data_IF_536695416364
#
_entry.id   IF_536695416364
#
_cell.length_a   1.000
_cell.length_b   1.000
_cell.length_c   1.000
_cell.angle_alpha   90.00
_cell.angle_beta   90.00
_cell.angle_gamma   90.00
#
_symmetry.space_group_name_H-M   'P 1'
#
loop_
_entity.id
_entity.type
_entity.pdbx_description
1 polymer ?
#
# COMPACT_ATOMS: atom_id res chain seq x y z
N UNK A 1 -1.66 2.22 4.45
CA UNK A 1 -0.76 2.95 5.66
C UNK A 1 -1.15 3.96 5.79
N UNK A 2 -1.57 5.12 4.91
CA UNK A 2 -1.97 6.24 5.67
C UNK A 2 -2.71 6.40 6.49
N UNK A 3 -4.13 5.47 6.32
CA UNK A 3 -5.05 5.54 7.52
C UNK A 3 -4.38 5.00 9.20
N UNK A 4 -3.38 3.92 8.87
CA UNK A 4 -2.54 3.31 9.84
C UNK A 4 -1.41 4.41 10.48
N UNK A 5 -0.85 4.89 10.03
CA UNK A 5 -0.15 6.18 10.50
C UNK A 5 -1.35 7.56 11.05
N UNK A 6 -2.84 7.74 10.71
CA UNK A 6 -3.32 8.24 11.43
C UNK A 6 -3.71 7.97 12.84
N UNK A 7 -4.28 6.29 12.72
CA UNK A 7 -4.33 5.52 14.23
C UNK A 7 -3.77 5.68 15.73
N UNK A 8 -2.53 5.94 14.88
CA UNK A 8 -1.26 5.67 15.47
C UNK A 8 -0.57 6.49 15.70
N UNK A 9 -0.65 8.03 15.42
CA UNK A 9 -0.61 9.18 14.86
C UNK A 9 1.41 9.34 14.72
N UNK A 10 1.58 8.32 13.59
CA UNK A 10 2.76 8.46 13.51
C UNK A 10 2.91 9.10 12.21
N UNK A 11 4.05 9.92 11.93
CA UNK A 11 4.81 10.17 10.04
C UNK A 11 4.82 8.88 9.20
N UNK A 12 4.71 9.35 7.88
CA UNK A 12 4.52 8.38 7.41
C UNK A 12 5.95 8.74 6.35
N UNK A 13 6.83 7.76 6.31
CA UNK A 13 7.67 7.74 5.40
C UNK A 13 7.16 7.59 3.69
N UNK A 14 7.51 8.09 2.69
CA UNK A 14 6.98 7.89 1.29
C UNK A 14 8.06 6.40 1.16
N UNK A 15 6.99 5.07 0.68
CA UNK A 15 7.48 3.93 -0.05
C UNK A 15 8.77 4.31 -0.50
N UNK A 16 9.88 3.09 -0.38
CA UNK A 16 10.63 2.74 -1.36
C UNK A 16 10.26 1.60 -1.95
N UNK A 17 9.78 1.90 -3.26
CA UNK A 17 9.36 0.80 -4.48
C UNK A 17 10.61 0.53 -4.61
N UNK A 18 10.70 -0.68 -6.12
CA UNK A 18 11.65 -0.96 -6.87
C UNK A 18 12.07 0.08 -7.82
N UNK A 19 10.75 1.18 -7.97
CA UNK A 19 11.52 2.15 -8.79
C UNK A 19 10.98 3.09 -7.86
N UNK A 20 11.38 4.47 -8.31
CA UNK A 20 11.47 5.39 -6.99
C UNK A 20 9.94 5.85 -6.83
N UNK A 21 9.08 6.11 -5.61
CA UNK A 21 7.89 6.66 -5.36
C UNK A 21 7.82 7.63 -6.55
N UNK A 22 8.25 8.80 -6.62
CA UNK A 22 8.47 9.86 -7.70
C UNK A 22 8.49 9.77 -9.42
N UNK A 23 8.67 8.29 -9.71
CA UNK A 23 8.68 8.10 -11.07
C UNK A 23 7.39 7.57 -11.61
N UNK A 24 6.74 7.05 -10.42
CA UNK A 24 5.28 6.67 -10.65
C UNK A 24 4.48 7.73 -10.38
N UNK A 25 4.20 8.19 -9.09
CA UNK A 25 3.10 9.00 -8.49
C UNK A 25 3.97 10.59 -8.11
N UNK A 26 3.46 11.80 -8.24
CA UNK A 26 3.55 12.94 -7.94
C UNK A 26 3.52 13.09 -6.61
N UNK A 27 4.69 12.82 -5.90
CA UNK A 27 5.19 13.05 -4.28
C UNK A 27 4.67 14.40 -3.72
N UNK A 28 4.91 15.33 -4.76
CA UNK A 28 4.74 16.44 -3.67
C UNK A 28 3.18 16.61 -3.72
N UNK A 29 2.35 16.45 -4.59
CA UNK A 29 1.41 16.38 -5.03
C UNK A 29 0.66 15.26 -3.57
N UNK A 30 0.73 14.11 -3.43
CA UNK A 30 0.77 13.33 -1.79
C UNK A 30 1.01 13.64 -1.22
N UNK A 31 1.94 14.52 -0.77
CA UNK A 31 2.10 14.89 0.68
C UNK A 31 1.58 16.33 1.12
N UNK A 32 1.50 17.02 0.10
CA UNK A 32 0.83 18.20 0.42
C UNK A 32 -0.99 18.23 0.60
N UNK A 33 -1.62 17.11 -0.25
CA UNK A 33 -3.12 16.89 0.05
C UNK A 33 -3.09 15.83 1.15
N UNK A 34 -2.13 15.03 1.91
CA UNK A 34 -2.76 14.49 3.27
C UNK A 34 -1.93 15.13 4.41
N UNK A 35 -1.42 16.76 4.36
CA UNK A 35 -0.51 17.52 5.33
C UNK A 35 -1.37 17.96 6.38
N UNK A 36 -3.04 17.98 6.23
CA UNK A 36 -3.70 18.00 7.53
C UNK A 36 -4.62 16.78 8.31
N UNK A 37 -3.90 15.43 7.23
CA UNK A 37 -4.43 14.46 7.84
C UNK A 37 -3.45 13.52 8.67
N UNK A 38 -1.81 13.43 7.89
CA UNK A 38 -0.95 12.39 8.33
C UNK A 38 0.42 13.31 8.02
N UNK A 39 1.45 13.61 8.65
CA UNK A 39 2.55 14.25 8.08
C UNK A 39 3.33 12.53 7.43
N UNK A 40 3.54 13.20 6.17
CA UNK A 40 4.25 12.64 5.39
C UNK A 40 5.74 13.13 5.01
N UNK A 41 6.51 12.09 4.79
CA UNK A 41 8.27 12.70 4.42
C UNK A 41 9.18 12.16 3.47
N UNK A 42 9.70 12.39 2.56
CA UNK A 42 9.89 12.21 1.49
C UNK A 42 11.28 10.96 1.96
N UNK A 43 11.91 11.04 3.38
CA UNK A 43 13.26 10.28 3.33
C UNK A 43 13.52 10.44 4.90
N UNK A 44 13.63 9.39 5.69
CA UNK A 44 14.14 8.81 7.08
C UNK A 44 15.20 10.20 7.02
N UNK A 45 14.75 10.93 8.11
CA UNK A 45 15.54 11.98 8.86
C UNK A 45 17.13 10.87 8.93
N UNK A 46 17.99 11.76 8.51
CA UNK A 46 19.51 11.38 9.10
C UNK A 46 19.87 11.36 10.34
N UNK A 47 19.10 11.56 11.38
CA UNK A 47 19.36 11.67 12.45
C UNK A 47 18.61 10.78 12.94
N UNK A 48 17.80 10.25 12.53
CA UNK A 48 17.01 8.63 12.58
C UNK A 48 18.12 7.05 11.66
N UNK A 49 18.83 7.60 11.22
CA UNK A 49 19.60 6.85 10.65
C UNK A 49 19.80 5.33 11.34
N UNK A 50 20.57 5.71 12.09
CA UNK A 50 21.07 4.75 13.27
C UNK A 50 19.93 4.55 14.18
N UNK A 51 18.91 5.00 14.21
CA UNK A 51 17.67 4.49 15.30
C UNK A 51 16.84 3.49 15.24
N UNK A 52 16.96 2.53 16.40
CA UNK A 52 16.48 1.43 16.55
C UNK A 52 15.07 0.97 15.79
N UNK A 53 14.86 0.01 15.00
CA UNK A 53 14.00 0.04 13.99
C UNK A 53 13.51 -1.64 13.74
N UNK A 54 12.16 -1.63 14.33
CA UNK A 54 11.62 -2.96 14.58
C UNK A 54 10.85 -2.85 13.13
N UNK A 55 11.51 -4.35 12.68
CA UNK A 55 10.63 -4.97 11.51
C UNK A 55 9.10 -5.87 11.88
N UNK A 56 8.29 -5.09 11.38
CA UNK A 56 7.05 -6.03 11.28
C UNK A 56 5.90 -5.80 10.30
N UNK A 57 5.68 -7.04 10.23
CA UNK A 57 4.52 -8.12 9.85
C UNK A 57 3.46 -7.28 10.42
N UNK A 58 2.32 -6.88 9.83
CA UNK A 58 1.05 -6.76 10.42
C UNK A 58 0.13 -7.65 10.55
N UNK A 59 -0.83 -7.93 11.12
CA UNK A 59 -1.78 -8.64 11.00
C UNK A 59 -3.08 -8.31 10.19
N UNK A 60 -3.07 -9.12 9.28
CA UNK A 60 -4.09 -9.00 8.19
C UNK A 60 -5.81 -8.85 8.86
N UNK A 61 -6.55 -8.38 8.38
CA UNK A 61 -8.14 -7.76 9.11
C UNK A 61 -8.17 -7.11 10.25
N UNK A 62 -6.98 -6.50 10.73
CA UNK A 62 -7.14 -6.19 11.92
C UNK A 62 -7.84 -5.08 11.99
N UNK A 63 -8.38 -5.00 13.64
CA UNK A 63 -9.36 -3.41 13.83
C UNK A 63 -8.59 -2.76 14.53
N UNK A 64 -8.64 -1.42 14.84
CA UNK A 64 -7.98 -0.17 15.44
C UNK A 64 -7.66 -0.67 16.41
N UNK A 65 -7.43 -1.50 17.51
CA UNK A 65 -7.11 -1.60 18.72
C UNK A 65 -5.81 -2.48 18.63
N UNK A 66 -5.77 -3.30 17.63
CA UNK A 66 -4.84 -3.57 16.98
C UNK A 66 -3.69 -2.96 16.99
N UNK A 67 -3.50 -2.26 16.33
CA UNK A 67 -2.81 -0.64 15.93
C UNK A 67 -2.47 0.04 17.21
N UNK A 68 -2.97 0.74 17.56
CA UNK A 68 -3.28 1.46 18.52
C UNK A 68 -3.10 0.95 20.29
N UNK A 69 -2.93 -0.42 20.13
CA UNK A 69 -2.17 -0.92 21.19
C UNK A 69 -1.01 -1.57 20.51
N UNK A 70 -1.10 -2.92 20.30
CA UNK A 70 -0.11 -3.81 19.59
C UNK A 70 1.07 -3.27 19.33
N UNK A 71 0.59 -2.25 17.64
CA UNK A 71 1.70 -1.78 17.39
C UNK A 71 2.35 -0.48 17.72
N UNK A 72 1.24 0.82 18.10
CA UNK A 72 1.63 1.90 19.38
C UNK A 72 2.76 1.01 20.80
N UNK A 73 2.55 -0.16 21.26
CA UNK A 73 3.58 -0.43 22.18
C UNK A 73 5.17 -0.65 21.78
N UNK A 74 5.10 -1.24 20.58
CA UNK A 74 6.49 -1.30 19.88
C UNK A 74 7.38 -0.08 19.97
N UNK A 75 7.16 0.88 19.93
CA UNK A 75 7.72 2.44 20.18
C UNK A 75 8.15 2.34 21.49
N UNK A 76 8.28 1.45 22.40
CA UNK A 76 8.64 1.85 23.80
C UNK A 76 10.09 1.61 23.76
N UNK A 77 10.33 0.72 22.75
CA UNK A 77 11.91 -0.25 22.93
C UNK A 77 12.48 0.21 21.13
N UNK A 78 11.67 1.09 20.24
CA UNK A 78 11.98 0.79 19.04
C UNK A 78 11.78 2.64 18.47
N UNK A 79 12.36 3.41 17.94
CA UNK A 79 12.09 4.13 17.63
C UNK A 79 11.16 4.70 15.99
N UNK A 80 11.66 3.05 15.17
CA UNK A 80 11.23 3.26 13.99
C UNK A 80 10.45 1.76 13.78
N UNK A 81 9.01 1.95 13.00
CA UNK A 81 8.51 0.95 12.55
C UNK A 81 8.25 0.34 10.94
N UNK A 82 9.62 -0.22 10.59
CA UNK A 82 9.33 -0.98 9.16
C UNK A 82 8.50 -2.28 9.05
N UNK A 83 7.28 -1.41 8.41
CA UNK A 83 6.21 -2.38 8.03
C UNK A 83 6.60 -2.89 6.50
N UNK A 84 6.88 -4.65 7.22
CA UNK A 84 6.93 -5.54 5.94
C UNK A 84 5.57 -5.95 5.51
N UNK A 85 5.37 -6.45 4.25
CA UNK A 85 4.38 -6.84 3.86
C UNK A 85 2.79 -6.10 4.48
N UNK A 86 2.96 -4.79 3.67
CA UNK A 86 1.82 -3.65 3.83
C UNK A 86 0.89 -3.84 3.62
N UNK A 87 0.60 -4.33 2.19
CA UNK A 87 -0.43 -5.52 2.13
C UNK A 87 -1.40 -5.59 3.04
N UNK A 88 -0.80 -6.09 4.68
CA UNK A 88 -1.38 -6.69 5.86
C UNK A 88 -3.08 -4.97 6.02
N UNK A 89 -3.94 -5.29 5.39
CA UNK A 89 -4.72 -4.61 5.52
C UNK A 89 -5.56 -4.29 6.97
N UNK A 90 -5.70 -3.08 7.09
CA UNK A 90 -6.71 -2.65 8.12
C UNK A 90 -7.99 -2.83 7.74
N UNK A 91 -8.65 -3.24 9.10
CA UNK A 91 -10.27 -3.71 8.51
C UNK A 91 -11.02 -3.02 8.30
N UNK A 92 -11.75 -3.71 7.08
CA UNK A 92 -12.40 -2.56 6.62
C UNK A 92 -13.89 -1.88 7.02
N UNK A 93 -14.78 -3.01 8.69
CA UNK A 93 -15.66 -2.55 9.04
C UNK A 93 -14.96 -2.25 10.58
N UNK A 94 -16.28 -1.20 10.71
CA UNK A 94 -16.25 -0.86 11.90
C UNK A 94 -15.46 0.73 11.98
N UNK A 95 -14.48 1.06 11.56
CA UNK A 95 -14.05 2.08 11.01
C UNK A 95 -14.94 3.58 11.36
N UNK A 96 -14.48 4.09 12.48
CA UNK A 96 -15.08 5.68 12.37
C UNK A 96 -14.80 6.29 11.14
N UNK A 97 -15.85 7.56 10.76
CA UNK A 97 -16.12 7.76 9.46
C UNK A 97 -15.12 9.23 9.02
N UNK A 98 -14.20 9.66 9.70
CA UNK A 98 -13.24 10.11 9.46
C UNK A 98 -11.85 9.33 8.72
N UNK A 99 -11.77 8.13 9.29
CA UNK A 99 -10.78 7.24 8.82
C UNK A 99 -10.64 6.31 7.50
N UNK A 100 -12.22 6.12 7.06
CA UNK A 100 -12.55 5.45 6.07
C UNK A 100 -12.41 6.55 4.54
N UNK A 101 -12.71 8.30 5.35
CA UNK A 101 -12.66 9.34 4.15
C UNK A 101 -11.33 9.91 4.16
N UNK A 102 -10.16 9.24 5.03
CA UNK A 102 -9.34 9.44 4.76
C UNK A 102 -8.60 8.24 3.75
N UNK A 103 -8.55 6.82 3.98
CA UNK A 103 -8.51 6.05 2.84
C UNK A 103 -8.74 6.52 1.48
N UNK A 104 -10.32 7.06 1.58
CA UNK A 104 -11.14 7.47 0.11
C UNK A 104 -9.88 8.69 -0.97
N UNK A 105 -9.59 9.83 0.28
CA UNK A 105 -8.48 10.94 0.05
C UNK A 105 -7.24 10.33 -0.34
N UNK A 106 -6.72 9.33 0.28
CA UNK A 106 -5.55 8.90 -0.18
C UNK A 106 -5.38 7.88 -1.04
N UNK A 107 -5.95 7.35 -1.68
CA UNK A 107 -6.66 5.84 -2.50
C UNK A 107 -6.87 6.78 -4.03
N UNK A 108 -7.53 7.90 -4.13
CA UNK A 108 -8.06 8.74 -5.19
C UNK A 108 -8.12 10.15 -5.19
N UNK A 109 -7.67 10.75 -4.57
CA UNK A 109 -7.01 12.29 -4.30
C UNK A 109 -5.57 12.33 -4.50
N UNK A 110 -5.21 11.69 -3.45
CA UNK A 110 -3.56 11.90 -3.09
C UNK A 110 -2.32 10.78 -3.98
N UNK A 111 -2.88 9.87 -4.20
CA UNK A 111 -2.47 9.01 -5.28
C UNK A 111 -2.63 9.29 -6.42
N UNK A 112 -1.87 10.50 -7.20
CA UNK A 112 -1.91 10.79 -8.81
C UNK A 112 -0.55 10.52 -9.05
N UNK A 113 -1.02 10.11 -10.41
CA UNK A 113 0.52 10.09 -11.36
C UNK A 113 1.01 10.98 -11.84
N UNK A 114 2.72 10.66 -12.05
CA UNK A 114 3.64 11.65 -12.14
C UNK A 114 3.25 12.44 -13.27
N UNK A 115 3.38 14.01 -13.56
CA UNK A 115 3.25 14.40 -14.53
C UNK A 115 3.18 14.33 -15.85
N UNK A 116 4.11 13.48 -16.15
CA UNK A 116 4.98 12.93 -17.49
C UNK A 116 3.98 11.96 -18.11
N UNK A 117 3.66 10.89 -16.47
CA UNK A 117 2.11 9.77 -16.93
C UNK A 117 1.27 10.53 -17.03
N UNK A 118 0.54 11.36 -16.66
CA UNK A 118 -0.84 12.02 -16.44
C UNK A 118 -0.62 12.91 -18.29
N UNK A 119 0.34 13.34 -18.27
CA UNK A 119 0.36 14.49 -19.81
C UNK A 119 0.16 13.24 -20.82
N UNK A 120 0.87 11.97 -20.96
CA UNK A 120 1.03 11.12 -21.46
C UNK A 120 -0.20 9.91 -21.87
N UNK A 121 -0.75 9.76 -21.05
CA UNK A 121 -2.19 9.00 -20.92
C UNK A 121 -3.46 10.52 -21.12
N UNK A 122 -3.13 11.86 -21.16
CA UNK A 122 -4.27 12.44 -21.77
C UNK A 122 -3.97 12.85 -22.87
N UNK A 123 -2.99 12.60 -23.58
CA UNK A 123 -2.39 12.88 -25.09
C UNK A 123 -3.18 11.72 -26.13
N UNK A 124 -2.86 10.55 -25.15
CA UNK A 124 -3.67 8.92 -25.44
C UNK A 124 -5.06 9.00 -25.97
N UNK A 125 -5.82 9.67 -24.63
CA UNK A 125 -7.05 10.02 -24.71
C UNK A 125 -7.55 10.57 -25.47
N UNK A 126 -7.13 11.54 -26.02
CA UNK A 126 -7.55 12.78 -26.78
C UNK A 126 -7.20 12.20 -28.38
N UNK A 127 -6.28 11.46 -28.36
CA UNK A 127 -6.15 11.14 -29.40
C UNK A 127 -7.06 10.13 -30.15
N UNK A 128 -7.36 9.31 -29.16
CA UNK A 128 -8.56 8.14 -29.00
C UNK A 128 -9.75 8.54 -29.38
N UNK A 129 -10.15 10.20 -28.36
CA UNK A 129 -11.59 10.61 -29.16
C UNK A 129 -11.58 11.09 -30.36
N UNK A 130 -10.60 11.88 -30.65
CA UNK A 130 -10.60 12.08 -32.12
C UNK A 130 -10.97 11.36 -33.48
N UNK A 131 -10.72 10.20 -32.94
CA UNK A 131 -11.21 9.24 -34.24
C UNK A 131 -12.89 9.18 -33.60
N UNK A 132 -13.28 9.15 -32.25
CA UNK A 132 -14.54 9.02 -31.91
C UNK A 132 -15.19 8.64 -30.74
N UNK A 133 -16.12 7.70 -30.44
CA UNK A 133 -16.11 7.11 -28.99
C UNK A 133 -15.28 5.78 -28.77
N UNK A 134 -14.98 5.37 -27.54
CA UNK A 134 -14.33 4.12 -27.49
C UNK A 134 -14.71 3.69 -26.29
N UNK A 135 -14.52 2.19 -26.04
CA UNK A 135 -14.36 1.71 -24.59
C UNK A 135 -13.18 0.88 -24.47
N UNK A 136 -12.72 1.39 -23.47
CA UNK A 136 -11.34 1.05 -22.57
C UNK A 136 -11.72 -0.32 -21.91
N UNK A 137 -11.19 -1.53 -22.17
CA UNK A 137 -10.76 -2.52 -21.42
C UNK A 137 -9.61 -2.92 -21.01
N UNK A 138 -9.56 -3.26 -19.67
CA UNK A 138 -8.51 -3.43 -19.17
C UNK A 138 -8.61 -5.01 -18.36
N UNK A 139 -8.26 -6.05 -19.42
CA UNK A 139 -7.70 -7.36 -18.99
C UNK A 139 -7.46 -8.13 -18.31
N UNK A 140 -6.94 -8.56 -17.46
CA UNK A 140 -5.84 -8.84 -16.25
C UNK A 140 -5.74 -10.76 -16.31
N UNK A 141 -4.98 -11.23 -16.89
CA UNK A 141 -4.93 -12.33 -17.45
C UNK A 141 -3.54 -12.94 -17.13
N UNK A 142 -2.85 -13.01 -15.62
CA UNK A 142 -1.89 -12.84 -15.18
C UNK A 142 -2.74 -14.89 -14.70
N UNK A 143 -1.35 -15.41 -14.13
CA UNK A 143 -1.92 -16.84 -14.17
C UNK A 143 -2.38 -17.11 -12.39
N UNK A 144 -2.08 -16.51 -11.64
CA UNK A 144 -3.14 -16.17 -10.32
C UNK A 144 -4.83 -15.47 -10.60
N UNK A 145 -4.79 -14.79 -11.28
CA UNK A 145 -5.93 -14.34 -11.45
C UNK A 145 -6.79 -15.65 -12.26
N UNK A 146 -6.26 -16.01 -13.33
CA UNK A 146 -6.70 -17.29 -14.08
C UNK A 146 -7.39 -18.15 -13.37
N UNK A 147 -5.94 -18.80 -12.22
CA UNK A 147 -6.40 -19.91 -11.59
C UNK A 147 -7.36 -19.68 -10.81
N UNK A 148 -7.17 -18.33 -9.91
CA UNK A 148 -8.83 -17.99 -9.42
C UNK A 148 -10.02 -18.27 -9.54
N UNK A 149 -10.21 -17.84 -10.93
CA UNK A 149 -11.40 -18.18 -11.97
C UNK A 149 -12.02 -18.62 -12.04
N UNK A 150 -11.16 -20.23 -11.76
CA UNK A 150 -11.83 -21.83 -12.12
C UNK A 150 -11.80 -21.82 -13.48
N UNK A 151 -11.50 -20.76 -14.58
CA UNK A 151 -11.61 -21.51 -15.85
C UNK A 151 -10.85 -21.93 -16.05
N UNK A 152 -10.86 -23.15 -16.99
CA UNK A 152 -10.06 -24.34 -18.13
C UNK A 152 -10.35 -24.15 -19.40
N UNK A 153 -11.36 -23.29 -19.94
CA UNK A 153 -11.65 -23.15 -21.34
C UNK A 153 -10.63 -22.93 -22.42
N UNK A 154 -10.04 -23.47 -22.94
CA UNK A 154 -9.22 -23.47 -23.95
C UNK A 154 -7.65 -23.80 -23.63
N UNK A 155 -7.63 -24.37 -22.27
CA UNK A 155 -6.20 -24.91 -21.84
C UNK A 155 -6.06 -26.59 -22.31
N UNK A 156 -4.80 -26.27 -21.92
CA UNK A 156 -4.04 -27.62 -22.62
C UNK A 156 -4.53 -28.53 -21.12
N UNK A 157 -5.05 -29.74 -20.84
CA UNK A 157 -4.29 -30.45 -19.26
C UNK A 157 -3.42 -30.32 -18.53
N UNK A 158 -2.24 -30.16 -19.07
CA UNK A 158 -1.30 -29.32 -18.34
C UNK A 158 -1.35 -27.94 -17.62
N UNK A 159 -1.98 -27.05 -18.71
CA UNK A 159 -2.29 -25.87 -18.11
C UNK A 159 -3.15 -25.62 -17.13
N UNK A 160 -4.58 -26.58 -17.39
CA UNK A 160 -5.31 -27.03 -16.33
C UNK A 160 -4.78 -27.45 -15.10
N UNK A 161 -3.87 -28.58 -14.77
CA UNK A 161 -3.22 -28.39 -13.67
C UNK A 161 -2.59 -28.00 -12.76
N UNK A 162 -1.55 -27.26 -14.08
CA UNK A 162 -0.83 -26.01 -13.13
C UNK A 162 -1.84 -25.42 -12.67
N UNK A 163 -3.01 -24.60 -13.18
CA UNK A 163 -3.88 -24.13 -12.50
C UNK A 163 -4.36 -24.34 -11.30
N UNK A 164 -4.91 -25.53 -11.28
CA UNK A 164 -5.48 -26.16 -10.13
C UNK A 164 -5.03 -26.59 -8.92
N UNK A 165 -3.39 -26.30 -9.41
CA UNK A 165 -2.23 -26.61 -7.78
C UNK A 165 -2.14 -25.09 -7.88
N UNK A 166 -1.92 -23.92 -8.26
CA UNK A 166 -1.65 -23.08 -8.09
C UNK A 166 -3.32 -22.29 -6.78
N UNK A 167 -4.09 -22.84 -7.58
CA UNK A 167 -5.12 -22.35 -7.04
C UNK A 167 -5.46 -23.53 -5.53
N UNK A 168 -5.01 -24.54 -5.30
CA UNK A 168 -5.09 -25.24 -4.03
C UNK A 168 -3.99 -24.51 -3.05
N UNK A 169 -2.65 -24.29 -3.48
CA UNK A 169 -1.70 -23.60 -2.49
C UNK A 169 -2.04 -21.99 -2.48
N UNK A 170 -2.96 -21.47 -3.32
CA UNK A 170 -3.14 -20.29 -2.86
C UNK A 170 -4.67 -20.32 -1.81
N UNK A 171 -5.86 -21.04 -1.91
CA UNK A 171 -6.32 -21.26 -0.80
C UNK A 171 -5.92 -21.78 0.72
N UNK A 172 -4.91 -22.66 0.57
CA UNK A 172 -4.19 -23.28 1.20
C UNK A 172 -3.58 -21.99 2.17
N UNK A 173 -2.59 -21.76 1.52
CA UNK A 173 -2.03 -20.15 2.44
C UNK A 173 -3.06 -19.15 2.34
N UNK A 174 -4.41 -18.77 1.96
CA UNK A 174 -5.48 -17.89 2.67
C UNK A 174 -5.52 -18.68 4.13
N UNK A 175 -6.24 -20.25 3.95
CA UNK A 175 -6.45 -20.72 4.95
C UNK A 175 -5.54 -20.79 6.20
N UNK A 176 -4.43 -21.15 6.37
CA UNK A 176 -3.40 -20.79 7.04
C UNK A 176 -3.13 -19.77 7.89
N UNK A 177 -2.95 -18.49 6.61
CA UNK A 177 -2.52 -17.18 7.26
C UNK A 177 -3.84 -16.34 7.70
N UNK A 178 -4.86 -17.01 7.56
CA UNK A 178 -6.44 -16.09 8.20
C UNK A 178 -6.45 -14.99 7.14
N UNK A 179 -6.00 -15.17 6.14
CA UNK A 179 -5.87 -13.76 4.96
C UNK A 179 -6.81 -14.04 3.86
N UNK A 180 -7.47 -13.40 3.34
CA UNK A 180 -7.81 -13.34 2.70
C UNK A 180 -7.03 -12.41 1.49
N UNK A 181 -6.09 -13.28 0.87
CA UNK A 181 -5.58 -12.71 -0.09
C UNK A 181 -5.75 -12.24 -1.33
N UNK A 182 -6.17 -10.91 -1.33
CA UNK A 182 -5.43 -10.42 -2.64
C UNK A 182 -4.39 -10.72 -3.15
N UNK A 183 -3.99 -11.37 -4.24
CA UNK A 183 -2.52 -11.83 -4.46
C UNK A 183 -2.14 -10.21 -5.16
N UNK A 184 -1.15 -9.39 -5.12
CA UNK A 184 -0.79 -8.82 -5.32
C UNK A 184 1.08 -9.74 -4.86
N UNK A 185 0.69 -11.03 -5.88
CA UNK A 185 2.00 -11.94 -5.69
C UNK A 185 3.36 -10.93 -6.11
N UNK A 186 3.69 -9.62 -6.35
CA UNK A 186 4.85 -8.87 -6.61
C UNK A 186 4.77 -7.50 -5.79
N UNK A 187 4.30 -7.60 -4.77
CA UNK A 187 5.22 -6.64 -3.58
C UNK A 187 6.04 -7.30 -2.32
N UNK A 188 6.92 -8.39 -2.62
CA UNK A 188 7.65 -9.15 -1.36
C UNK A 188 8.65 -7.79 -0.94
N UNK A 189 9.09 -6.56 -1.47
CA UNK A 189 10.06 -5.71 -1.58
C UNK A 189 10.29 -4.54 -1.18
N UNK A 190 8.58 -3.92 -1.05
CA UNK A 190 8.43 -2.72 -0.60
C UNK A 190 8.41 -2.96 1.31
N UNK A 191 9.24 -1.83 1.61
CA UNK A 191 8.69 -1.64 2.78
C UNK A 191 8.36 -0.16 3.28
N UNK A 192 7.24 -0.14 4.10
CA UNK A 192 6.49 1.31 4.56
C UNK A 192 7.61 1.87 5.95
N UNK A 193 8.38 2.83 6.21
CA UNK A 193 8.84 3.40 7.34
C UNK A 193 7.40 4.25 8.36
N UNK A 194 7.17 4.17 9.55
CA UNK A 194 6.58 4.51 10.20
C UNK A 194 7.13 5.30 11.39
N UNK A 195 7.38 6.61 12.05
CA UNK A 195 7.67 7.08 13.27
C UNK A 195 6.98 7.86 14.07
N UNK A 196 7.04 7.88 15.66
CA UNK A 196 5.66 8.60 16.11
C UNK A 196 5.81 10.12 16.28
N UNK A 197 5.11 11.13 16.13
CA UNK A 197 5.45 12.55 15.73
C UNK A 197 5.88 12.81 17.04
N UNK A 198 5.62 12.75 17.96
CA UNK A 198 6.71 13.24 19.39
C UNK A 198 8.51 13.27 19.08
N UNK A 199 9.31 11.73 18.23
CA UNK A 199 10.26 11.57 17.84
C UNK A 199 10.97 12.47 17.11
N UNK A 200 10.05 13.17 16.07
CA UNK A 200 10.59 14.19 15.25
C UNK A 200 10.38 15.27 15.67
N UNK A 201 9.67 15.53 16.50
CA UNK A 201 9.80 16.99 17.35
C UNK A 201 10.92 17.33 18.38
N UNK A 202 11.40 16.29 19.20
CA UNK A 202 12.70 16.12 19.50
C UNK A 202 13.71 16.77 18.77
N UNK A 203 13.92 16.32 17.59
CA UNK A 203 14.99 16.40 16.44
C UNK A 203 14.33 17.90 16.10
N UNK A 204 13.76 18.59 16.40
CA UNK A 204 13.55 19.57 16.08
C UNK A 204 13.35 21.12 16.98
N UNK A 205 13.71 20.68 18.60
CA UNK A 205 13.82 21.79 19.34
C UNK A 205 15.08 21.38 20.05
N UNK A 206 15.96 20.51 19.23
CA UNK A 206 17.42 20.54 19.72
C UNK A 206 18.31 21.19 18.56
N UNK A 207 17.84 21.96 17.24
CA UNK A 207 18.53 22.45 16.46
C UNK A 207 17.91 23.56 16.02
#
# INVERSE_FOLDING_TARGET
MVAVARIINATLVIPELDNHFSDVFDEDHFINVLANDVRVVKKLPKELATASKSKKEFRSWSGVEYYEEEITNSWLNHQIIQASKSDSRLANNYLHLDIQKLRCRACYEALRFAPRIEAMGKLLVDRMRSYGPYIALHLRFEKDMLAFSGCTQELSPAEAEELRILRNEMLTLAVLNNQLIFLNSYIEQSFIYMMPERVLRFFREKF
#
